data_IF_180726888288
#
_entry.id   IF_180726888288
#
_cell.length_a   1.000
_cell.length_b   1.000
_cell.length_c   1.000
_cell.angle_alpha   90.00
_cell.angle_beta   90.00
_cell.angle_gamma   90.00
#
_symmetry.space_group_name_H-M   'P 1'
#
loop_
_entity.id
_entity.type
_entity.pdbx_description
1 polymer ?
#
# COMPACT_ATOMS: atom_id res chain seq x y z
N UNK A 1 28.59 39.24 -28.19
CA UNK A 1 27.05 39.09 -27.30
C UNK A 1 26.95 37.52 -27.33
N UNK A 2 27.35 37.31 -25.77
CA UNK A 2 27.92 35.86 -25.94
C UNK A 2 26.70 34.78 -25.20
N UNK A 3 26.23 34.16 -26.34
CA UNK A 3 24.64 33.49 -26.55
C UNK A 3 25.03 32.54 -25.24
N UNK A 4 23.99 32.94 -23.89
CA UNK A 4 23.92 32.04 -22.52
C UNK A 4 23.08 30.84 -22.99
N UNK A 5 23.92 29.84 -23.48
CA UNK A 5 23.56 28.38 -24.08
C UNK A 5 22.72 27.95 -22.66
N UNK A 6 21.41 27.81 -22.49
CA UNK A 6 20.56 27.02 -21.43
C UNK A 6 21.40 26.01 -21.00
N UNK A 7 21.36 25.56 -19.93
CA UNK A 7 22.18 24.65 -19.08
C UNK A 7 21.69 23.23 -19.38
N UNK A 8 21.16 22.55 -20.97
CA UNK A 8 20.41 21.28 -21.39
C UNK A 8 21.15 20.69 -20.25
N UNK A 9 22.04 20.12 -19.76
CA UNK A 9 22.45 19.31 -18.87
C UNK A 9 21.83 19.04 -17.24
N UNK A 10 21.43 20.00 -16.88
CA UNK A 10 20.61 20.47 -15.20
C UNK A 10 19.51 20.17 -15.86
N UNK A 11 18.78 20.69 -16.84
CA UNK A 11 17.22 20.05 -17.01
C UNK A 11 17.15 18.52 -17.25
N UNK A 12 18.35 18.06 -17.74
CA UNK A 12 18.32 16.39 -18.34
C UNK A 12 18.06 15.55 -16.60
N UNK A 13 19.05 16.36 -15.72
CA UNK A 13 19.08 15.75 -14.51
C UNK A 13 17.69 15.59 -13.97
N UNK A 14 17.28 17.25 -13.48
CA UNK A 14 15.57 17.14 -13.07
C UNK A 14 14.69 16.16 -13.93
N UNK A 15 14.62 15.67 -15.22
CA UNK A 15 14.15 14.71 -15.98
C UNK A 15 14.41 13.57 -15.43
N UNK A 16 15.48 13.22 -15.45
CA UNK A 16 15.91 11.68 -15.22
C UNK A 16 15.47 11.39 -13.51
N UNK A 17 15.52 12.13 -12.40
CA UNK A 17 15.77 12.86 -11.03
C UNK A 17 14.07 12.12 -11.03
N UNK A 18 13.15 12.90 -11.42
CA UNK A 18 11.75 13.46 -11.76
C UNK A 18 11.02 11.94 -12.21
N UNK A 19 11.67 11.36 -13.70
CA UNK A 19 11.30 9.85 -13.72
C UNK A 19 11.38 8.79 -12.49
N UNK A 20 12.61 9.06 -12.02
CA UNK A 20 12.87 7.76 -11.34
C UNK A 20 12.26 8.10 -9.90
N UNK A 21 11.88 9.44 -9.41
CA UNK A 21 11.12 9.38 -8.37
C UNK A 21 9.32 9.19 -8.76
N UNK A 22 9.10 9.21 -9.75
CA UNK A 22 7.83 8.86 -10.19
C UNK A 22 7.60 7.39 -10.46
N UNK A 23 8.57 6.54 -10.67
CA UNK A 23 8.85 5.35 -11.24
C UNK A 23 8.67 4.20 -9.73
N UNK A 24 10.05 5.19 -8.49
CA UNK A 24 10.04 4.63 -7.66
C UNK A 24 8.92 4.74 -6.21
N UNK A 25 8.16 5.95 -6.26
CA UNK A 25 6.72 5.77 -5.79
C UNK A 25 5.60 4.95 -5.87
N UNK A 26 5.74 3.86 -6.39
CA UNK A 26 4.61 2.85 -6.67
C UNK A 26 4.50 2.08 -5.53
N UNK A 27 4.50 3.01 -4.11
CA UNK A 27 4.32 2.27 -2.97
C UNK A 27 2.81 2.97 -3.15
N UNK A 28 1.78 2.88 -4.10
CA UNK A 28 0.48 2.45 -3.51
C UNK A 28 -0.05 2.17 -2.21
N UNK A 29 0.27 2.73 -1.15
CA UNK A 29 -0.14 2.09 -0.02
C UNK A 29 -1.53 2.35 -0.26
N UNK A 30 -2.13 1.31 -0.41
CA UNK A 30 -3.18 1.03 -0.83
C UNK A 30 -4.02 0.65 0.96
N UNK A 31 -5.07 1.78 1.02
CA UNK A 31 -5.16 2.23 2.47
C UNK A 31 -6.07 1.35 3.34
N UNK A 32 -4.86 0.55 3.51
CA UNK A 32 -4.76 -1.04 4.12
C UNK A 32 -5.15 -0.67 5.55
N UNK A 33 -6.31 -1.00 6.76
CA UNK A 33 -6.66 -0.43 7.64
C UNK A 33 -6.82 -2.27 8.00
N UNK A 34 -6.00 -2.66 8.82
CA UNK A 34 -6.10 -4.06 9.94
C UNK A 34 -6.50 -3.62 10.99
N UNK A 35 -7.63 -4.27 11.42
CA UNK A 35 -7.98 -4.61 13.12
C UNK A 35 -8.52 -6.07 13.39
N UNK A 36 -8.06 -6.29 14.80
CA UNK A 36 -8.30 -7.51 15.32
C UNK A 36 -9.57 -7.32 16.10
N UNK A 37 -10.75 -8.67 15.54
CA UNK A 37 -12.10 -8.98 16.85
C UNK A 37 -11.79 -10.07 16.70
N UNK A 38 -12.79 -10.26 17.52
CA UNK A 38 -13.12 -12.03 18.59
C UNK A 38 -14.16 -12.46 18.47
N UNK A 39 -14.32 -13.54 18.15
CA UNK A 39 -15.44 -14.20 17.84
C UNK A 39 -15.81 -15.09 19.69
N UNK A 40 -17.04 -15.31 19.87
CA UNK A 40 -17.02 -16.15 20.73
C UNK A 40 -15.94 -15.01 22.53
N UNK A 41 -15.82 -13.88 22.05
CA UNK A 41 -15.28 -13.42 23.35
C UNK A 41 -15.87 -13.42 24.63
N UNK A 42 -14.82 -13.73 25.69
CA UNK A 42 -14.87 -14.54 26.77
C UNK A 42 -15.01 -15.79 27.27
N UNK A 43 -15.11 -16.28 26.24
CA UNK A 43 -15.87 -17.85 26.59
C UNK A 43 -14.23 -18.75 26.23
N UNK A 44 -14.26 -20.47 26.23
CA UNK A 44 -13.19 -20.75 25.63
C UNK A 44 -13.06 -21.31 24.33
N UNK A 45 -13.88 -21.07 23.63
CA UNK A 45 -14.00 -20.99 22.12
C UNK A 45 -13.42 -19.48 21.37
N UNK A 46 -13.04 -18.90 22.08
CA UNK A 46 -12.88 -17.38 21.97
C UNK A 46 -11.66 -17.63 20.38
N UNK A 47 -11.99 -16.40 19.37
CA UNK A 47 -11.44 -17.28 17.95
C UNK A 47 -11.00 -15.58 17.30
N UNK A 48 -9.63 -15.24 17.07
CA UNK A 48 -9.25 -14.21 16.83
C UNK A 48 -9.98 -14.31 15.03
N UNK A 49 -10.41 -12.87 14.83
CA UNK A 49 -10.48 -12.80 13.49
C UNK A 49 -10.10 -11.55 12.84
N UNK A 50 -9.06 -11.92 11.91
CA UNK A 50 -8.54 -10.31 11.22
C UNK A 50 -9.06 -9.81 10.42
N UNK A 51 -9.21 -8.45 10.66
CA UNK A 51 -10.45 -7.89 9.62
C UNK A 51 -9.04 -7.05 8.59
N UNK A 52 -9.11 -7.12 7.33
CA UNK A 52 -8.50 -6.49 6.07
C UNK A 52 -9.14 -5.55 5.47
N UNK A 53 -9.48 -4.34 5.97
CA UNK A 53 -10.13 -3.21 4.99
C UNK A 53 -9.33 -2.98 4.16
N UNK A 54 -9.77 -2.32 2.53
CA UNK A 54 -9.31 -2.25 1.45
C UNK A 54 -9.98 -1.27 1.08
N UNK A 55 -9.46 -0.45 0.06
CA UNK A 55 -10.22 0.78 -0.30
C UNK A 55 -11.70 -0.09 -1.66
N UNK A 56 -11.25 -1.48 -1.70
CA UNK A 56 -12.18 -2.66 -2.74
C UNK A 56 -13.62 -2.67 -1.74
N UNK A 57 -14.25 -2.06 -2.95
CA UNK A 57 -16.20 -1.77 -1.79
C UNK A 57 -16.19 -3.79 -2.09
N UNK A 58 -16.21 -4.40 -2.89
CA UNK A 58 -16.43 -6.21 -3.47
C UNK A 58 -16.04 -6.92 -4.01
N UNK A 59 -15.45 -8.00 -3.63
CA UNK A 59 -16.65 -8.49 -3.25
C UNK A 59 -15.61 -8.30 -1.45
N UNK A 60 -16.64 -9.18 -0.99
CA UNK A 60 -16.13 -9.26 0.86
C UNK A 60 -15.28 -10.67 0.72
N UNK A 61 -14.51 -10.92 1.60
CA UNK A 61 -13.76 -12.36 1.45
C UNK A 61 -13.77 -12.82 2.87
N UNK A 62 -13.98 -14.09 3.07
CA UNK A 62 -13.58 -14.38 4.16
C UNK A 62 -12.88 -15.80 4.12
N UNK A 63 -11.88 -16.02 4.81
CA UNK A 63 -11.00 -17.02 5.00
C UNK A 63 -10.97 -17.93 6.44
N UNK A 64 -11.17 -18.81 6.27
CA UNK A 64 -10.94 -19.93 7.46
C UNK A 64 -9.58 -20.73 7.32
N UNK A 65 -8.50 -20.86 8.37
CA UNK A 65 -7.80 -21.72 8.91
C UNK A 65 -7.77 -22.07 10.05
N UNK A 66 -6.99 -23.37 9.69
CA UNK A 66 -7.11 -24.26 11.10
C UNK A 66 -8.06 -25.10 11.86
N UNK A 67 -8.98 -25.16 10.27
CA UNK A 67 -9.98 -25.99 11.07
C UNK A 67 -9.76 -27.72 11.88
N UNK A 68 -8.72 -28.16 11.67
CA UNK A 68 -8.09 -28.90 12.39
C UNK A 68 -6.71 -28.95 12.59
N UNK A 69 -6.09 -28.72 13.55
CA UNK A 69 -4.66 -28.72 14.38
C UNK A 69 -3.74 -29.80 14.06
#
# INVERSE_FOLDING_TARGET
MTKNRPPTHFFKLIFIISILLLFCFPQTALLQTTSIEYICAGTDYETPVYVIKTDYKKPTIMIVAGTHG
#
